data_IF_515843302740
#
_entry.id   IF_515843302740
#
_cell.length_a   1.000
_cell.length_b   1.000
_cell.length_c   1.000
_cell.angle_alpha   90.00
_cell.angle_beta   90.00
_cell.angle_gamma   90.00
#
_symmetry.space_group_name_H-M   'P 1'
#
loop_
_entity.id
_entity.type
_entity.pdbx_description
1 polymer ?
#
# COMPACT_ATOMS: atom_id res chain seq x y z
N UNK A 1 19.69 -15.70 -27.33
CA UNK A 1 20.11 -14.62 -27.28
C UNK A 1 20.02 -13.39 -25.85
N UNK A 2 20.20 -12.54 -25.58
CA UNK A 2 20.23 -11.89 -24.57
C UNK A 2 18.83 -10.86 -25.18
N UNK A 3 18.12 -11.01 -23.75
CA UNK A 3 16.77 -10.16 -23.71
C UNK A 3 17.17 -8.73 -23.83
N UNK A 4 16.56 -7.76 -24.35
CA UNK A 4 16.43 -6.33 -24.13
C UNK A 4 15.77 -5.86 -22.89
N UNK A 5 16.42 -6.48 -21.96
CA UNK A 5 15.77 -5.83 -20.33
C UNK A 5 16.00 -4.45 -20.03
N UNK A 6 14.92 -3.94 -19.55
CA UNK A 6 15.43 -2.61 -18.91
C UNK A 6 16.44 -2.63 -18.30
N UNK A 7 17.95 -1.24 -18.60
CA UNK A 7 18.74 -1.51 -17.47
C UNK A 7 18.52 -1.21 -16.20
N UNK A 8 17.62 -0.20 -16.17
CA UNK A 8 16.79 -0.02 -14.12
C UNK A 8 16.44 -0.89 -14.01
N UNK A 9 15.91 -2.07 -14.52
CA UNK A 9 15.12 -3.15 -13.99
C UNK A 9 16.53 -4.37 -14.00
N UNK A 10 17.62 -4.11 -14.64
CA UNK A 10 18.99 -5.23 -14.14
C UNK A 10 19.12 -4.47 -13.30
N UNK A 11 19.30 -2.64 -12.97
CA UNK A 11 20.19 -2.26 -12.00
C UNK A 11 19.74 -2.67 -10.44
N UNK A 12 17.84 -2.70 -10.96
CA UNK A 12 17.28 -2.71 -9.38
C UNK A 12 17.72 -4.47 -9.05
N UNK A 13 17.50 -5.29 -9.80
CA UNK A 13 17.82 -6.89 -9.71
C UNK A 13 19.17 -6.82 -9.11
N UNK A 14 20.15 -6.59 -9.30
CA UNK A 14 21.49 -7.03 -9.14
C UNK A 14 21.69 -6.28 -7.53
N UNK A 15 21.04 -4.34 -7.39
CA UNK A 15 20.81 -4.09 -6.06
C UNK A 15 20.02 -4.76 -4.79
N UNK A 16 18.99 -6.21 -5.34
CA UNK A 16 18.29 -6.31 -4.49
C UNK A 16 19.10 -7.95 -4.60
N UNK A 17 20.24 -8.33 -5.34
CA UNK A 17 21.16 -9.47 -4.85
C UNK A 17 22.22 -9.13 -3.92
N UNK A 18 22.96 -7.97 -4.06
CA UNK A 18 23.63 -7.31 -2.90
C UNK A 18 23.63 -7.22 -1.79
N UNK A 19 22.14 -6.88 -1.43
CA UNK A 19 21.74 -6.63 -0.59
C UNK A 19 21.33 -7.92 0.18
N UNK A 20 20.58 -8.86 -0.47
CA UNK A 20 20.33 -9.92 0.06
C UNK A 20 21.22 -10.83 0.35
N UNK A 21 22.93 -10.83 -0.32
CA UNK A 21 23.81 -11.42 -0.01
C UNK A 21 24.57 -10.34 1.05
N UNK A 22 24.62 -8.82 1.55
CA UNK A 22 24.82 -8.27 2.72
C UNK A 22 24.23 -8.50 3.84
N UNK A 23 22.71 -9.11 3.81
CA UNK A 23 22.12 -9.26 5.01
C UNK A 23 22.39 -10.43 5.27
N UNK A 24 22.77 -11.70 4.41
CA UNK A 24 23.44 -12.61 4.74
C UNK A 24 24.88 -12.64 5.22
N UNK A 25 25.41 -12.03 5.05
CA UNK A 25 26.70 -11.66 6.06
C UNK A 25 26.54 -11.18 7.40
N UNK A 26 26.05 -10.25 7.63
CA UNK A 26 25.07 -9.69 8.67
C UNK A 26 24.70 -11.01 9.19
N UNK A 27 24.46 -12.06 9.33
CA UNK A 27 24.52 -12.78 10.27
C UNK A 27 23.05 -13.00 10.81
N UNK A 28 21.99 -12.42 10.85
CA UNK A 28 21.19 -12.07 11.80
C UNK A 28 20.29 -13.35 11.50
N UNK A 29 20.51 -14.28 11.04
CA UNK A 29 19.66 -15.25 11.19
C UNK A 29 20.36 -16.36 10.48
N UNK A 30 19.87 -17.84 10.55
CA UNK A 30 20.52 -19.08 10.23
C UNK A 30 21.46 -19.14 9.12
N UNK A 31 22.87 -19.49 9.07
CA UNK A 31 23.68 -19.53 7.88
C UNK A 31 22.77 -19.80 6.64
N UNK A 32 23.15 -19.07 5.29
CA UNK A 32 22.46 -18.97 3.86
C UNK A 32 23.09 -20.68 3.65
N UNK A 33 22.11 -21.74 3.08
CA UNK A 33 22.64 -22.84 2.45
C UNK A 33 23.47 -22.41 1.26
N UNK A 34 24.60 -23.46 1.15
CA UNK A 34 25.43 -23.41 -0.10
C UNK A 34 24.39 -23.22 -1.52
N UNK A 35 23.83 -24.16 -1.58
CA UNK A 35 22.70 -23.71 -2.91
C UNK A 35 22.48 -22.09 -3.18
N UNK A 36 22.05 -21.95 -2.00
CA UNK A 36 21.36 -20.28 -1.91
C UNK A 36 22.70 -19.20 -2.03
N UNK A 37 23.63 -19.51 -1.52
CA UNK A 37 24.73 -18.50 -1.85
C UNK A 37 25.64 -19.01 -3.59
N UNK A 38 25.59 -19.98 -4.09
CA UNK A 38 25.85 -20.51 -5.14
C UNK A 38 24.55 -19.84 -6.16
N UNK A 39 23.13 -19.87 -5.70
CA UNK A 39 21.94 -19.12 -6.61
C UNK A 39 22.04 -17.91 -6.77
N UNK A 40 22.62 -17.26 -5.66
CA UNK A 40 22.80 -15.31 -5.53
C UNK A 40 23.70 -15.12 -6.83
N UNK A 41 25.25 -15.94 -6.79
CA UNK A 41 26.30 -15.73 -7.74
C UNK A 41 26.08 -16.25 -8.69
N UNK A 42 25.13 -17.13 -9.60
CA UNK A 42 24.75 -17.27 -10.85
C UNK A 42 23.31 -16.66 -11.11
N UNK A 43 23.09 -15.78 -10.22
CA UNK A 43 21.80 -14.82 -11.51
C UNK A 43 22.06 -13.85 -11.15
N UNK A 44 23.51 -13.38 -10.21
CA UNK A 44 24.17 -12.24 -10.75
C UNK A 44 24.95 -12.16 -12.35
N UNK A 45 25.56 -13.07 -12.05
CA UNK A 45 26.28 -13.28 -13.43
C UNK A 45 26.03 -13.66 -14.89
N UNK A 46 24.76 -14.00 -14.44
CA UNK A 46 23.48 -14.01 -15.99
C UNK A 46 22.48 -12.94 -16.15
N UNK A 47 22.70 -12.02 -15.08
CA UNK A 47 22.08 -10.93 -15.65
C UNK A 47 22.97 -9.90 -15.76
N UNK A 48 24.05 -9.85 -15.37
CA UNK A 48 25.57 -9.20 -16.15
C UNK A 48 25.92 -9.77 -16.89
N UNK A 49 25.71 -10.56 -17.84
CA UNK A 49 26.06 -11.14 -19.15
C UNK A 49 25.29 -10.90 -20.36
N UNK A 50 23.51 -11.09 -19.46
CA UNK A 50 22.95 -11.62 -20.32
C UNK A 50 21.33 -10.22 -20.24
N UNK A 51 21.53 -9.73 -19.12
CA UNK A 51 20.97 -8.36 -18.76
C UNK A 51 19.51 -8.91 -17.97
N UNK A 52 19.13 -10.44 -18.41
CA UNK A 52 18.02 -11.10 -17.88
C UNK A 52 18.52 -12.69 -17.15
N UNK A 53 18.08 -13.11 -16.11
CA UNK A 53 18.61 -14.25 -15.10
C UNK A 53 17.43 -15.42 -15.95
N UNK A 54 16.31 -15.29 -16.40
CA UNK A 54 15.73 -16.37 -17.50
C UNK A 54 15.30 -15.92 -18.73
N UNK A 55 15.36 -16.64 -19.36
CA UNK A 55 15.12 -17.00 -21.18
C UNK A 55 13.89 -17.33 -21.16
N UNK A 56 12.85 -17.70 -20.55
CA UNK A 56 11.36 -17.98 -20.56
C UNK A 56 10.79 -17.13 -20.52
N UNK A 57 9.38 -16.57 -21.43
CA UNK A 57 8.60 -15.37 -21.59
C UNK A 57 7.77 -15.52 -19.74
N UNK A 58 7.65 -16.82 -20.16
CA UNK A 58 5.91 -17.46 -19.23
C UNK A 58 6.96 -17.52 -17.64
N UNK A 59 7.71 -16.92 -17.24
CA UNK A 59 8.55 -17.43 -16.06
C UNK A 59 8.45 -16.27 -15.48
N UNK A 60 8.19 -15.34 -15.88
CA UNK A 60 8.15 -13.58 -15.45
C UNK A 60 7.73 -13.00 -16.23
N UNK A 61 7.73 -11.14 -16.15
CA UNK A 61 7.22 -10.52 -16.94
C UNK A 61 8.15 -10.31 -17.94
N UNK A 62 8.05 -10.09 -19.14
CA UNK A 62 8.82 -9.79 -20.29
C UNK A 62 9.78 -8.43 -20.09
N UNK A 63 9.69 -7.43 -19.55
CA UNK A 63 10.37 -6.24 -19.09
C UNK A 63 11.36 -6.66 -17.65
N UNK A 64 11.41 -8.08 -16.84
CA UNK A 64 11.79 -8.09 -15.21
C UNK A 64 13.22 -8.61 -15.68
N UNK A 65 13.88 -8.30 -14.97
CA UNK A 65 15.16 -9.12 -15.04
C UNK A 65 15.13 -10.36 -14.20
N UNK A 66 14.14 -10.61 -13.46
CA UNK A 66 14.40 -11.96 -12.18
C UNK A 66 12.62 -12.89 -12.49
N UNK A 67 12.87 -13.62 -12.83
CA UNK A 67 10.85 -14.75 -12.32
C UNK A 67 10.84 -14.63 -11.60
N UNK A 68 9.51 -14.78 -11.61
CA UNK A 68 8.66 -15.12 -10.62
C UNK A 68 9.41 -15.90 -9.41
N UNK A 69 9.75 -16.82 -9.78
CA UNK A 69 10.41 -17.91 -8.57
C UNK A 69 11.41 -17.62 -7.76
N UNK A 70 12.58 -16.90 -8.90
CA UNK A 70 13.73 -16.28 -8.27
C UNK A 70 13.58 -15.32 -7.15
N UNK A 71 12.60 -14.40 -7.49
CA UNK A 71 11.82 -13.01 -6.64
C UNK A 71 11.17 -13.73 -5.21
N UNK A 72 10.47 -15.00 -5.49
CA UNK A 72 10.12 -15.70 -4.32
C UNK A 72 10.97 -16.05 -3.11
N UNK A 73 12.32 -16.76 -4.09
CA UNK A 73 13.62 -17.19 -3.59
C UNK A 73 14.45 -16.43 -3.38
N UNK A 74 14.56 -15.49 -3.63
CA UNK A 74 15.21 -13.53 -2.97
C UNK A 74 14.35 -13.15 -1.85
N UNK A 75 12.91 -13.33 -1.66
CA UNK A 75 12.47 -13.19 -0.43
C UNK A 75 12.61 -14.31 0.65
N UNK A 76 12.38 -15.28 0.43
CA UNK A 76 12.90 -16.08 1.21
C UNK A 76 14.35 -16.40 1.75
N UNK A 77 15.15 -15.93 1.24
CA UNK A 77 16.90 -15.54 1.53
C UNK A 77 16.32 -14.73 2.46
N UNK A 78 16.01 -12.93 2.21
CA UNK A 78 15.90 -11.86 2.95
C UNK A 78 14.63 -12.29 4.64
N UNK A 79 14.39 -13.24 4.24
CA UNK A 79 13.43 -13.70 5.71
C UNK A 79 14.31 -14.85 6.52
N UNK A 80 14.99 -15.48 6.00
CA UNK A 80 16.27 -15.97 6.43
C UNK A 80 17.44 -15.17 7.38
N UNK A 81 18.28 -14.58 5.74
CA UNK A 81 19.30 -13.40 6.64
C UNK A 81 18.50 -12.41 7.98
N UNK A 82 17.46 -12.06 7.79
CA UNK A 82 17.02 -11.12 8.96
C UNK A 82 16.28 -12.29 10.27
N UNK A 83 16.53 -13.46 10.26
CA UNK A 83 16.39 -14.36 11.16
C UNK A 83 14.71 -14.31 11.74
N UNK A 84 13.92 -13.55 10.38
CA UNK A 84 12.25 -14.34 10.32
C UNK A 84 12.09 -15.31 10.04
N UNK A 85 12.53 -16.41 10.10
CA UNK A 85 12.40 -18.06 9.15
C UNK A 85 11.15 -18.58 10.32
N UNK A 86 9.93 -18.30 8.81
CA UNK A 86 8.90 -19.31 8.94
C UNK A 86 8.10 -18.80 11.22
N UNK A 87 7.98 -17.24 10.78
CA UNK A 87 6.69 -17.38 11.09
C UNK A 87 5.63 -17.56 9.96
N UNK A 88 5.15 -19.23 10.49
CA UNK A 88 4.44 -19.38 9.43
C UNK A 88 3.00 -18.83 9.27
N UNK A 89 2.24 -19.07 8.47
CA UNK A 89 0.81 -18.78 7.80
C UNK A 89 -0.14 -18.21 9.61
N UNK A 90 0.08 -18.94 10.57
CA UNK A 90 -0.58 -18.50 11.92
C UNK A 90 0.09 -17.41 13.16
N UNK A 91 1.50 -17.02 12.56
CA UNK A 91 2.19 -16.51 13.75
C UNK A 91 2.87 -14.69 13.63
N UNK A 92 1.56 -14.42 12.74
CA UNK A 92 0.50 -13.38 13.00
C UNK A 92 -0.66 -13.20 13.65
N UNK A 93 -0.67 -13.77 15.14
CA UNK A 93 -1.55 -13.38 16.13
C UNK A 93 -1.55 -11.93 16.16
N UNK A 94 -1.88 -11.43 15.56
CA UNK A 94 -2.64 -9.48 15.09
C UNK A 94 -3.57 -9.69 16.09
N UNK A 95 -3.25 -8.98 16.90
CA UNK A 95 -4.44 -8.64 17.76
C UNK A 95 -5.94 -8.39 16.83
N UNK A 96 -7.24 -8.48 17.57
CA UNK A 96 -8.52 -8.93 16.51
C UNK A 96 -8.96 -7.47 15.95
N UNK A 97 -8.07 -6.95 14.97
CA UNK A 97 -8.43 -5.54 14.47
C UNK A 97 -9.49 -5.83 13.13
N UNK A 98 -10.74 -5.13 13.58
CA UNK A 98 -11.66 -4.80 12.87
C UNK A 98 -12.45 -5.50 11.97
N UNK A 99 -11.91 -6.78 11.70
CA UNK A 99 -12.47 -7.58 10.54
C UNK A 99 -14.02 -8.43 11.41
N UNK A 100 -13.91 -8.51 12.96
CA UNK A 100 -15.01 -9.31 13.51
C UNK A 100 -15.81 -7.96 14.25
N UNK A 101 -15.59 -6.98 13.91
CA UNK A 101 -16.30 -6.11 14.05
C UNK A 101 -17.81 -5.28 13.41
N UNK A 102 -17.26 -6.22 11.89
CA UNK A 102 -18.59 -6.12 10.68
C UNK A 102 -19.60 -6.60 10.98
N UNK A 103 -20.53 -5.80 10.51
CA UNK A 103 -21.98 -6.30 10.78
C UNK A 103 -22.13 -7.11 10.06
N UNK A 104 -22.81 -8.80 10.23
CA UNK A 104 -22.94 -9.51 9.11
C UNK A 104 -23.56 -8.58 7.78
N UNK A 105 -23.10 -9.42 6.55
CA UNK A 105 -23.76 -8.58 5.30
C UNK A 105 -25.10 -9.06 5.69
N UNK A 106 -25.94 -7.55 5.20
CA UNK A 106 -27.23 -7.99 5.10
C UNK A 106 -27.80 -8.79 3.93
N UNK A 107 -27.39 -10.14 4.07
CA UNK A 107 -28.32 -11.16 3.10
C UNK A 107 -29.71 -11.34 3.66
N UNK A 108 -30.61 -11.35 2.44
CA UNK A 108 -32.01 -11.77 2.53
C UNK A 108 -31.87 -12.68 2.64
N UNK A 109 -32.69 -13.39 3.91
CA UNK A 109 -32.63 -15.06 4.25
C UNK A 109 -33.85 -14.87 3.14
N UNK A 110 -33.70 -15.78 2.39
CA UNK A 110 -34.37 -16.08 1.20
C UNK A 110 -35.06 -17.70 1.22
N UNK A 111 -35.16 -17.82 3.11
CA UNK A 111 -36.45 -19.12 3.22
C UNK A 111 -37.21 -18.54 4.04
N UNK A 112 -37.01 -16.94 4.67
CA UNK A 112 -38.33 -16.06 5.03
C UNK A 112 -39.15 -15.44 4.21
N UNK A 113 -38.53 -15.16 2.93
CA UNK A 113 -38.96 -15.23 2.13
C UNK A 113 -40.17 -15.70 1.02
N UNK A 114 -40.02 -16.90 1.37
CA UNK A 114 -40.90 -18.31 0.77
C UNK A 114 -42.11 -18.50 0.86
N UNK A 115 -42.33 -17.75 2.80
CA UNK A 115 -43.38 -18.36 3.78
C UNK A 115 -44.14 -17.26 4.14
N UNK A 116 -43.99 -16.34 3.52
CA UNK A 116 -45.07 -14.61 3.91
C UNK A 116 -45.94 -14.93 2.90
N UNK A 117 -47.07 -15.77 2.02
CA UNK A 117 -47.96 -14.89 1.03
C UNK A 117 -49.01 -14.52 2.15
N UNK A 118 -49.30 -13.38 3.17
CA UNK A 118 -50.01 -12.79 3.58
C UNK A 118 -49.93 -11.50 3.29
N UNK A 119 -50.45 -10.65 2.32
CA UNK A 119 -50.42 -9.79 1.88
C UNK A 119 -50.51 -8.36 3.12
N UNK A 120 -49.27 -8.19 3.43
CA UNK A 120 -49.53 -6.69 4.30
C UNK A 120 -50.01 -5.32 3.77
N UNK A 121 -50.47 -4.72 4.21
CA UNK A 121 -51.83 -3.75 4.05
C UNK A 121 -50.68 -2.41 3.18
N UNK A 122 -50.95 -2.09 2.16
CA UNK A 122 -50.25 -1.38 0.74
C UNK A 122 -49.74 0.19 1.97
N UNK A 123 -48.50 -0.04 2.36
CA UNK A 123 -47.75 1.38 3.02
C UNK A 123 -47.49 2.44 2.14
N UNK A 124 -48.72 3.17 1.48
CA UNK A 124 -47.99 4.34 0.71
C UNK A 124 -46.50 4.62 0.70
N UNK A 125 -46.02 4.38 -0.87
CA UNK A 125 -44.42 5.15 -0.42
C UNK A 125 -44.19 6.51 -0.93
N UNK A 126 -43.34 7.13 0.24
CA UNK A 126 -43.24 8.45 0.23
C UNK A 126 -42.79 8.90 -0.91
N UNK A 127 -43.59 9.56 -1.50
CA UNK A 127 -43.08 10.50 -2.55
C UNK A 127 -42.47 11.49 -2.79
N UNK A 128 -40.53 10.75 -3.20
CA UNK A 128 -39.51 11.99 -3.11
C UNK A 128 -40.15 13.07 -3.72
N UNK A 129 -40.27 13.88 -3.57
CA UNK A 129 -40.40 15.49 -4.39
C UNK A 129 -39.20 15.59 -5.39
N UNK A 130 -39.50 15.86 -6.52
CA UNK A 130 -37.65 16.37 -7.48
C UNK A 130 -37.71 17.59 -7.22
N UNK A 131 -36.19 17.79 -7.15
CA UNK A 131 -35.73 19.06 -6.53
C UNK A 131 -35.82 19.86 -8.46
N UNK A 132 -36.99 21.57 -7.40
CA UNK A 132 -36.90 22.33 -8.28
C UNK A 132 -35.78 22.90 -9.26
N UNK A 133 -35.15 23.01 -10.44
CA UNK A 133 -34.27 23.33 -10.99
C UNK A 133 -34.32 25.03 -11.13
N UNK A 134 -33.69 26.05 -10.29
CA UNK A 134 -33.66 27.19 -9.98
C UNK A 134 -33.02 28.04 -11.15
N UNK A 135 -33.63 28.78 -11.75
CA UNK A 135 -32.56 29.81 -13.11
C UNK A 135 -31.23 30.55 -12.14
N UNK A 136 -30.80 30.35 -12.77
CA UNK A 136 -28.96 31.19 -12.36
C UNK A 136 -29.35 32.74 -12.10
N UNK A 137 -30.13 33.50 -13.11
CA UNK A 137 -30.79 34.87 -12.80
C UNK A 137 -30.99 34.86 -11.67
N UNK A 138 -31.53 34.03 -10.89
CA UNK A 138 -32.69 34.39 -9.53
C UNK A 138 -31.85 34.26 -8.59
N UNK A 139 -30.73 33.99 -8.74
CA UNK A 139 -29.97 34.22 -7.62
C UNK A 139 -29.23 35.33 -7.20
N UNK A 140 -29.99 36.52 -6.51
CA UNK A 140 -29.59 37.81 -6.45
C UNK A 140 -27.72 37.93 -6.05
N UNK A 141 -26.65 38.46 -6.44
CA UNK A 141 -25.54 38.52 -5.91
C UNK A 141 -25.24 39.54 -4.29
N UNK A 142 -24.61 38.63 -3.88
CA UNK A 142 -24.66 39.50 -2.88
C UNK A 142 -23.76 40.74 -2.67
N UNK A 143 -24.20 42.00 -1.81
CA UNK A 143 -23.24 43.11 -1.62
C UNK A 143 -21.85 42.98 -1.46
N UNK A 144 -21.01 43.45 -1.99
CA UNK A 144 -19.80 43.73 -1.75
C UNK A 144 -19.36 44.12 -0.13
N UNK A 145 -18.61 43.72 0.32
CA UNK A 145 -17.97 44.08 1.61
C UNK A 145 -17.47 45.34 1.84
N UNK A 146 -17.46 46.32 2.09
CA UNK A 146 -16.61 47.86 1.79
C UNK A 146 -15.02 47.44 2.45
N UNK A 147 -14.35 47.61 1.70
CA UNK A 147 -12.49 48.18 2.06
C UNK A 147 -12.36 49.07 1.86
N UNK A 148 -12.48 50.00 2.74
CA UNK A 148 -12.28 51.83 2.34
C UNK A 148 -10.67 51.99 2.29
N UNK A 149 -10.11 51.98 1.23
CA UNK A 149 -8.95 52.82 1.13
C UNK A 149 -8.28 53.90 1.47
N UNK A 150 -7.31 54.35 2.44
CA UNK A 150 -6.67 55.36 2.32
C UNK A 150 -5.49 55.12 3.34
N UNK A 151 -3.88 55.98 3.09
CA UNK A 151 -2.62 55.75 2.29
C UNK A 151 -1.26 55.43 3.16
N UNK A 152 -0.39 54.56 2.15
CA UNK A 152 0.96 55.16 2.12
C UNK A 152 1.76 55.46 3.46
N UNK A 153 2.65 54.32 4.05
CA UNK A 153 3.84 54.39 4.29
C UNK A 153 4.81 53.25 4.67
N UNK A 154 5.45 53.02 4.30
CA UNK A 154 7.00 52.34 4.45
C UNK A 154 6.59 50.76 4.32
N UNK A 155 7.96 49.88 4.29
CA UNK A 155 8.60 48.72 3.65
C UNK A 155 8.83 47.44 4.91
N UNK A 156 8.59 46.82 5.36
CA UNK A 156 8.88 46.03 6.42
C UNK A 156 7.98 44.48 6.52
N UNK A 157 8.40 43.26 7.01
CA UNK A 157 8.72 42.02 6.26
C UNK A 157 7.83 40.72 6.25
N UNK A 158 8.21 40.16 5.37
CA UNK A 158 7.20 38.81 4.71
C UNK A 158 6.98 37.90 5.74
N UNK A 159 5.72 37.88 6.50
CA UNK A 159 5.45 37.12 7.38
C UNK A 159 5.58 35.43 7.16
N UNK A 160 6.63 34.83 8.45
CA UNK A 160 7.14 33.61 7.76
C UNK A 160 6.23 32.15 7.94
N UNK A 161 5.51 31.35 6.81
CA UNK A 161 4.90 30.12 6.85
C UNK A 161 4.55 29.75 8.26
N UNK A 162 3.09 28.98 8.89
CA UNK A 162 3.01 28.95 10.02
C UNK A 162 4.28 27.14 10.20
N UNK A 163 4.58 26.76 11.47
CA UNK A 163 5.74 26.06 11.85
C UNK A 163 4.73 24.97 12.15
N UNK A 164 5.23 23.77 11.16
CA UNK A 164 4.38 22.43 11.26
C UNK A 164 4.71 21.95 12.87
N UNK A 165 3.32 21.07 13.39
CA UNK A 165 3.30 21.09 14.79
C UNK A 165 4.64 19.77 15.13
N UNK A 166 5.12 20.00 16.30
CA UNK A 166 6.19 19.06 16.85
C UNK A 166 5.90 17.39 17.53
N UNK A 167 6.63 16.60 16.93
CA UNK A 167 5.66 15.26 17.26
C UNK A 167 6.92 15.37 19.01
N UNK A 168 5.51 15.32 20.22
CA UNK A 168 5.79 14.88 21.62
C UNK A 168 5.29 13.18 22.20
N UNK A 169 6.80 12.98 22.28
CA UNK A 169 6.74 11.65 22.95
C UNK A 169 5.98 11.70 24.61
N UNK A 170 4.96 11.01 24.59
CA UNK A 170 4.16 10.49 25.67
C UNK A 170 5.06 9.96 26.64
N UNK A 171 5.43 10.44 27.60
CA UNK A 171 6.43 9.10 28.75
C UNK A 171 5.39 8.94 29.23
N UNK A 172 4.81 7.54 29.43
CA UNK A 172 4.29 7.04 30.02
C UNK A 172 3.47 5.08 29.47
N UNK A 173 4.00 4.96 28.96
CA UNK A 173 3.78 3.44 28.98
C UNK A 173 3.91 2.58 29.99
N UNK A 174 2.63 2.51 30.69
CA UNK A 174 2.46 1.21 31.41
C UNK A 174 3.57 0.36 31.82
N UNK A 175 4.18 0.49 33.09
CA UNK A 175 4.87 -0.44 34.09
C UNK A 175 4.25 -1.28 34.99
N UNK A 176 3.44 -2.74 33.75
CA UNK A 176 3.18 -3.33 34.61
C UNK A 176 4.00 -4.48 35.65
N UNK A 177 3.73 -4.59 36.62
CA UNK A 177 3.46 -5.67 37.70
C UNK A 177 2.54 -6.04 37.18
#
# INVERSE_FOLDING_TARGET
MGRDVDERKKRAALRKLRKAAALAEQGLGPPLSDWEKQFLEEVEERIETYGSAFADPLKGSDGEALSSLQQMKLKEIDKKARGKARSGFGAKKKKPGGFNKRPPPRVRQLDDDLEEDTPPPEAEKPVRGTPKLVRASDLKPAPPKDTSAKPAEAPVPQSDPPKRPAFRVIEGGKQGE
#
